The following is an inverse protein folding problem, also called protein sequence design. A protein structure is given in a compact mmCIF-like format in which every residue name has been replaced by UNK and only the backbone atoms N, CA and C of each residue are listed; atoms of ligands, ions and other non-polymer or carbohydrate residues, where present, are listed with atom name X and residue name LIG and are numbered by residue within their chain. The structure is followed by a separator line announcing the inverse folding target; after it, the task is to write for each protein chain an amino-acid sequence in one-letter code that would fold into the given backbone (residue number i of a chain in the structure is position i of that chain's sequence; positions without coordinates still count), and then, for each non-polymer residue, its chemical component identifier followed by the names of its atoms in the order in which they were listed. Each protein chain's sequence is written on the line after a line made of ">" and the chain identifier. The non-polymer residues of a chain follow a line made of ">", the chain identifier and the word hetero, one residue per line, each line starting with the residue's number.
data_IF_390511147531
#
_entry.id   IF_390511147531
#
_cell.length_a   1.000
_cell.length_b   1.000
_cell.length_c   1.000
_cell.angle_alpha   90.00
_cell.angle_beta   90.00
_cell.angle_gamma   90.00
#
_symmetry.space_group_name_H-M   'P 1'
#
loop_
_entity.id
_entity.type
_entity.pdbx_description
1 polymer ?
#
# COMPACT_ATOMS: atom_id res chain seq x y z
N UNK A 1 -12.09 -15.08 5.80
CA UNK A 1 -13.02 -14.16 5.87
C UNK A 1 -14.10 -13.78 4.32
N UNK A 2 -13.28 -12.65 3.58
CA UNK A 2 -13.98 -12.32 2.13
C UNK A 2 -14.70 -13.80 1.09
N UNK A 3 -13.86 -14.29 1.40
CA UNK A 3 -13.91 -15.45 -0.15
C UNK A 3 -14.89 -16.91 1.07
N UNK A 4 -14.35 -17.11 2.07
CA UNK A 4 -14.93 -18.51 2.63
C UNK A 4 -15.98 -18.07 3.31
N UNK A 5 -16.35 -17.27 4.02
CA UNK A 5 -17.30 -16.44 4.82
C UNK A 5 -18.58 -16.42 4.18
N UNK A 6 -18.64 -15.27 3.04
CA UNK A 6 -19.76 -14.90 2.30
C UNK A 6 -20.47 -16.89 1.32
N UNK A 7 -19.49 -17.47 1.21
CA UNK A 7 -19.59 -18.37 0.40
C UNK A 7 -20.53 -19.76 1.67
N UNK A 8 -20.18 -19.42 3.11
CA UNK A 8 -21.17 -19.95 3.97
C UNK A 8 -22.46 -19.66 4.20
N UNK A 9 -22.65 -18.52 3.92
CA UNK A 9 -23.83 -17.78 3.70
C UNK A 9 -24.56 -18.07 2.16
N UNK A 10 -23.94 -18.74 1.41
CA UNK A 10 -24.61 -19.22 0.37
C UNK A 10 -24.16 -18.08 -1.06
N UNK A 11 -23.91 -17.25 -0.54
CA UNK A 11 -23.22 -16.35 -1.59
C UNK A 11 -21.98 -16.70 -2.28
N UNK A 12 -21.74 -17.28 -3.91
CA UNK A 12 -20.63 -17.49 -3.81
C UNK A 12 -20.23 -16.22 -4.93
N UNK A 13 -19.15 -15.78 -3.81
CA UNK A 13 -18.25 -14.48 -4.59
C UNK A 13 -17.11 -14.73 -5.72
N UNK A 14 -16.73 -14.25 -6.56
CA UNK A 14 -15.86 -14.23 -7.21
C UNK A 14 -14.47 -13.99 -6.21
N UNK A 15 -13.83 -14.48 -6.89
CA UNK A 15 -12.25 -14.36 -6.26
C UNK A 15 -11.54 -12.94 -6.57
N UNK A 16 -11.83 -12.42 -7.39
CA UNK A 16 -11.50 -10.84 -8.10
C UNK A 16 -12.21 -10.09 -7.05
N UNK A 17 -13.23 -10.06 -6.49
CA UNK A 17 -14.25 -9.54 -5.95
C UNK A 17 -13.79 -9.31 -4.48
N UNK A 18 -13.67 -10.72 -4.01
CA UNK A 18 -13.20 -11.01 -2.62
C UNK A 18 -11.90 -11.05 -2.39
N UNK A 19 -11.21 -10.71 -3.03
CA UNK A 19 -9.53 -10.12 -2.92
C UNK A 19 -10.09 -8.78 -3.00
N UNK A 20 -10.15 -8.08 -4.05
CA UNK A 20 -10.14 -6.83 -4.26
C UNK A 20 -10.88 -6.17 -2.79
N UNK A 21 -12.02 -6.41 -2.10
CA UNK A 21 -12.78 -5.89 -0.79
C UNK A 21 -11.94 -6.07 0.47
N UNK A 22 -11.12 -7.43 0.35
CA UNK A 22 -10.13 -7.71 1.36
C UNK A 22 -9.05 -6.90 1.25
N UNK A 23 -8.39 -6.90 0.24
CA UNK A 23 -7.42 -5.43 0.00
C UNK A 23 -7.88 -4.19 -0.26
N UNK A 24 -8.56 -3.88 -0.12
CA UNK A 24 -8.96 -2.34 0.00
C UNK A 24 -9.40 -1.96 1.23
N UNK A 25 -10.04 -3.12 1.87
CA UNK A 25 -10.34 -2.69 3.67
C UNK A 25 -9.09 -2.46 4.22
N UNK A 26 -8.10 -3.41 4.14
CA UNK A 26 -7.10 -3.86 4.66
C UNK A 26 -6.05 -2.33 4.19
N UNK A 27 -6.08 -1.59 3.07
CA UNK A 27 -5.13 -1.13 2.59
C UNK A 27 -5.82 0.52 2.94
N UNK A 28 -7.36 0.53 3.28
CA UNK A 28 -7.80 1.74 3.70
C UNK A 28 -7.65 2.07 5.40
N UNK A 29 -7.92 0.79 5.94
CA UNK A 29 -7.35 1.29 7.44
C UNK A 29 -5.65 1.72 7.67
N UNK A 30 -4.90 0.64 6.79
CA UNK A 30 -3.19 0.95 7.20
C UNK A 30 -2.76 2.56 6.78
N UNK A 31 -3.57 2.74 5.16
CA UNK A 31 -2.93 4.26 4.85
C UNK A 31 -3.83 5.12 5.76
N UNK A 32 -5.36 5.33 6.36
CA UNK A 32 -5.71 6.00 7.33
C UNK A 32 -4.63 6.75 8.25
N UNK A 33 -4.25 5.51 8.71
CA UNK A 33 -2.73 5.59 10.27
C UNK A 33 -2.25 6.09 9.73
N UNK A 34 -1.35 6.03 8.27
CA UNK A 34 -0.06 6.36 8.08
C UNK A 34 -0.42 7.92 7.66
N UNK A 35 -1.36 8.27 7.17
CA UNK A 35 -1.68 9.74 7.11
C UNK A 35 -2.17 10.90 7.98
N UNK A 36 -3.00 9.96 9.37
CA UNK A 36 -3.22 10.81 10.71
C UNK A 36 -1.53 10.78 11.31
N UNK A 37 -1.28 10.06 11.54
CA UNK A 37 0.54 10.27 12.09
C UNK A 37 1.18 11.00 10.99
N UNK A 38 1.24 11.39 9.60
CA UNK A 38 2.12 12.31 9.17
C UNK A 38 1.20 13.95 9.34
N UNK A 39 0.20 13.84 9.83
CA UNK A 39 -0.95 15.42 10.02
C UNK A 39 -0.36 15.53 11.70
N UNK A 40 0.08 14.47 12.34
CA UNK A 40 0.34 15.04 13.53
C UNK A 40 1.36 15.28 13.85
N UNK A 41 2.92 14.70 12.88
CA UNK A 41 4.24 14.93 12.64
C UNK A 41 4.40 16.23 12.57
N UNK A 42 3.52 17.30 12.10
CA UNK A 42 3.48 18.58 11.36
C UNK A 42 3.66 19.52 13.38
N UNK A 43 4.60 20.42 13.10
CA UNK A 43 4.67 21.09 14.25
C UNK A 43 3.41 21.78 14.98
N UNK A 44 3.26 21.68 16.21
CA UNK A 44 2.26 22.80 16.82
C UNK A 44 2.50 24.29 16.01
N UNK A 45 3.58 24.78 16.01
CA UNK A 45 3.79 26.28 15.68
C UNK A 45 3.53 26.26 14.46
N UNK A 46 3.27 25.29 13.80
CA UNK A 46 2.31 25.76 12.16
C UNK A 46 1.18 25.80 12.26
N UNK A 47 0.40 25.09 13.14
CA UNK A 47 -0.75 25.36 13.52
C UNK A 47 -1.12 26.81 14.14
N UNK A 48 -0.13 27.52 14.96
CA UNK A 48 -0.62 28.65 15.63
C UNK A 48 -0.23 29.39 14.94
N UNK A 49 0.88 29.25 14.22
CA UNK A 49 1.04 30.21 13.68
C UNK A 49 -0.07 31.14 12.08
N UNK A 50 -0.69 29.62 11.79
CA UNK A 50 -1.51 29.80 10.71
C UNK A 50 -3.00 30.03 11.52
N UNK A 51 -3.01 30.28 12.72
CA UNK A 51 -4.31 30.72 13.55
C UNK A 51 -3.87 31.89 13.91
N UNK A 52 -2.43 32.76 14.30
CA UNK A 52 -2.46 34.18 14.43
C UNK A 52 -2.67 34.56 13.06
N UNK A 53 -2.60 34.36 12.10
CA UNK A 53 -2.59 34.77 10.81
C UNK A 53 -3.93 35.27 10.35
N UNK A 54 -5.07 34.88 11.10
CA UNK A 54 -6.52 34.66 11.03
C UNK A 54 -7.15 33.72 10.08
N UNK A 55 -6.32 32.36 9.65
CA UNK A 55 -6.66 31.06 9.29
C UNK A 55 -7.84 31.02 9.77
N UNK A 56 -9.08 30.45 9.18
CA UNK A 56 -9.97 29.25 9.65
C UNK A 56 -9.59 27.71 9.79
N UNK A 57 -10.10 27.07 10.45
CA UNK A 57 -9.47 25.31 10.28
C UNK A 57 -9.12 24.80 8.77
N UNK A 58 -10.57 25.43 7.77
CA UNK A 58 -10.05 24.98 6.63
C UNK A 58 -9.29 25.49 5.84
N UNK A 59 -8.88 26.92 6.15
CA UNK A 59 -8.02 27.19 5.22
C UNK A 59 -6.71 27.04 6.43
N UNK A 60 -6.20 26.59 7.02
CA UNK A 60 -5.05 26.07 7.88
C UNK A 60 -4.67 24.63 6.71
N UNK A 61 -6.09 23.82 7.06
CA UNK A 61 -5.07 22.35 6.44
C UNK A 61 -4.96 23.04 5.13
N UNK A 62 -6.01 22.99 4.27
CA UNK A 62 -5.55 23.45 2.53
C UNK A 62 -4.22 24.27 2.28
N UNK A 63 -3.87 25.16 3.38
CA UNK A 63 -2.35 26.14 2.66
C UNK A 63 -1.96 25.73 3.94
N UNK A 64 -1.80 25.58 4.44
CA UNK A 64 -0.21 24.88 5.61
C UNK A 64 0.10 23.59 6.02
N UNK A 65 -0.86 22.92 6.42
CA UNK A 65 -1.23 21.69 6.77
C UNK A 65 -1.13 20.28 6.07
N UNK A 66 -1.96 20.42 5.26
CA UNK A 66 -2.26 19.09 4.12
C UNK A 66 -1.13 19.63 2.56
N UNK A 67 -0.32 20.06 2.30
CA UNK A 67 0.88 20.67 1.62
C UNK A 67 1.70 20.04 2.57
N UNK A 68 1.86 20.31 3.30
CA UNK A 68 3.63 19.50 4.39
C UNK A 68 3.28 17.96 4.58
N UNK A 69 1.97 17.38 5.19
CA UNK A 69 1.67 16.38 5.26
C UNK A 69 1.42 15.04 4.38
N UNK A 70 1.23 16.23 2.83
CA UNK A 70 1.69 15.04 1.56
C UNK A 70 3.27 14.78 1.38
N UNK A 71 4.21 15.61 1.74
CA UNK A 71 5.12 15.78 1.26
C UNK A 71 6.22 14.33 2.72
N UNK A 72 5.61 14.57 3.89
CA UNK A 72 5.75 13.46 5.29
C UNK A 72 5.21 11.99 4.35
N UNK A 73 3.75 12.36 4.26
CA UNK A 73 3.08 10.74 3.80
C UNK A 73 3.44 10.07 2.62
N UNK A 74 3.88 10.90 1.44
CA UNK A 74 4.19 10.23 0.39
C UNK A 74 5.82 8.80 0.63
N UNK A 75 6.98 9.24 1.13
CA UNK A 75 7.45 7.91 1.68
C UNK A 75 6.65 6.57 2.38
N UNK A 76 6.34 7.10 3.08
CA UNK A 76 5.58 5.51 3.88
C UNK A 76 4.39 5.15 3.21
N UNK A 77 3.76 6.18 2.37
CA UNK A 77 2.79 5.43 1.40
C UNK A 77 3.17 4.29 0.30
N UNK A 78 4.26 4.79 -0.54
CA UNK A 78 4.95 3.91 -1.17
C UNK A 78 5.52 2.78 -0.29
N UNK A 79 6.10 3.09 0.65
CA UNK A 79 7.16 1.66 1.21
C UNK A 79 5.77 0.56 1.65
N UNK A 80 4.60 1.03 2.23
CA UNK A 80 3.32 0.62 2.52
C UNK A 80 2.62 -0.11 1.02
N UNK A 81 2.56 0.26 0.09
CA UNK A 81 2.45 -0.48 -1.20
C UNK A 81 3.52 -1.27 -1.93
N UNK A 82 4.29 -1.24 -1.33
CA UNK A 82 5.68 -2.48 -1.94
C UNK A 82 5.07 -3.71 -0.74
N UNK A 83 4.73 -3.41 0.29
CA UNK A 83 4.41 -4.51 1.47
C UNK A 83 3.02 -5.15 1.09
N UNK A 84 1.72 -3.97 0.10
CA UNK A 84 0.76 -4.54 -0.38
C UNK A 84 0.71 -5.29 -1.60
N UNK A 85 1.72 -4.95 -2.59
CA UNK A 85 2.13 -6.04 -3.67
C UNK A 85 2.84 -7.27 -3.35
N UNK A 86 3.51 -7.31 -2.33
CA UNK A 86 3.94 -8.57 -1.46
C UNK A 86 2.56 -9.30 -0.80
N UNK A 87 2.09 -8.62 0.01
CA UNK A 87 0.58 -9.21 0.26
C UNK A 87 -0.47 -10.05 -1.00
N UNK A 88 -0.72 -9.29 -1.86
CA UNK A 88 -1.13 -9.95 -3.23
C UNK A 88 -1.06 -11.72 -3.52
N UNK A 89 -0.16 -12.04 -2.81
CA UNK A 89 0.88 -13.27 -3.26
C UNK A 89 -0.50 -14.23 -2.66
N UNK A 90 -0.64 -13.78 -1.30
CA UNK A 90 -1.64 -14.74 0.13
C UNK A 90 -2.60 -15.26 -1.04
N UNK A 91 -3.27 -13.98 -1.54
CA UNK A 91 -4.48 -14.10 -2.40
C UNK A 91 -4.48 -15.49 -3.61
N UNK A 92 -3.33 -16.08 -4.02
CA UNK A 92 -3.25 -16.76 -4.98
C UNK A 92 -3.70 -17.94 -4.42
N UNK A 93 -4.02 -18.14 -3.08
CA UNK A 93 -4.86 -19.11 -2.16
C UNK A 93 -6.18 -19.54 -2.40
N UNK A 94 -7.06 -18.62 -2.76
CA UNK A 94 -8.17 -18.61 -2.79
C UNK A 94 -8.29 -18.61 -4.50
N UNK A 95 -7.75 -18.89 -5.65
CA UNK A 95 -7.51 -19.12 -6.70
C UNK A 95 -7.54 -17.75 -7.53
N UNK A 96 -7.08 -16.57 -6.97
CA UNK A 96 -6.71 -15.72 -7.74
C UNK A 96 -5.74 -15.70 -8.37
N UNK A 97 -5.91 -15.20 -9.89
CA UNK A 97 -4.62 -15.32 -11.18
C UNK A 97 -3.96 -13.75 -10.72
N UNK A 98 -2.76 -14.38 -10.06
CA UNK A 98 -1.23 -13.36 -9.86
C UNK A 98 -0.07 -13.82 -10.31
N UNK A 99 0.70 -12.96 -10.12
CA UNK A 99 2.18 -13.67 -10.55
C UNK A 99 2.61 -15.14 -9.36
N UNK A 100 2.04 -15.00 -8.60
CA UNK A 100 2.81 -16.35 -7.60
C UNK A 100 1.54 -17.93 -8.53
N UNK A 101 0.53 -17.60 -8.88
CA UNK A 101 -0.52 -18.07 -8.89
C UNK A 101 -0.34 -18.71 -10.55
N UNK A 102 -0.52 -17.63 -11.48
CA UNK A 102 0.90 -17.81 -12.97
C UNK A 102 2.07 -18.68 -12.93
N UNK A 103 2.74 -18.59 -12.21
CA UNK A 103 3.76 -19.05 -11.34
C UNK A 103 3.09 -20.85 -11.37
N UNK A 104 2.38 -20.94 -10.66
CA UNK A 104 2.12 -22.39 -10.01
C UNK A 104 1.21 -23.09 -11.62
N UNK A 105 0.29 -22.41 -12.26
CA UNK A 105 -0.21 -22.80 -13.39
C UNK A 105 0.86 -22.99 -14.48
N UNK A 106 1.92 -22.29 -14.48
CA UNK A 106 3.04 -22.80 -15.45
C UNK A 106 3.78 -23.99 -15.35
N UNK A 107 4.21 -23.83 -13.61
CA UNK A 107 4.81 -25.02 -13.18
C UNK A 107 4.18 -26.49 -13.73
N UNK A 108 2.81 -26.84 -12.98
CA UNK A 108 2.09 -27.66 -13.71
C UNK A 108 2.18 -27.77 -15.27
N UNK A 109 1.99 -27.28 -16.21
CA UNK A 109 1.94 -27.12 -17.90
C UNK A 109 3.62 -27.67 -17.76
N UNK A 110 4.52 -27.06 -17.11
CA UNK A 110 5.56 -27.35 -17.83
C UNK A 110 6.79 -28.17 -16.93
N UNK A 111 6.61 -28.76 -15.45
CA UNK A 111 7.07 -29.86 -14.83
C UNK A 111 8.48 -28.94 -14.19
N UNK A 112 8.57 -27.79 -14.65
CA UNK A 112 10.05 -26.80 -14.27
C UNK A 112 10.14 -26.19 -13.12
N UNK A 113 10.02 -26.54 -11.82
CA UNK A 113 9.53 -25.34 -10.78
C UNK A 113 10.58 -24.25 -10.39
N UNK A 114 11.86 -25.14 -10.41
CA UNK A 114 12.94 -24.16 -10.31
C UNK A 114 12.95 -22.75 -10.94
N UNK A 115 12.78 -23.13 -12.12
CA UNK A 115 12.61 -22.23 -13.45
C UNK A 115 11.96 -21.00 -13.48
N UNK A 116 10.50 -21.68 -12.68
CA UNK A 116 9.80 -20.61 -13.16
C UNK A 116 9.20 -20.26 -12.19
N UNK A 117 9.52 -20.51 -10.71
CA UNK A 117 9.53 -19.51 -9.26
C UNK A 117 11.12 -19.24 -9.41
N UNK A 118 11.57 -19.26 -10.07
CA UNK A 118 12.77 -18.59 -10.37
C UNK A 118 12.84 -17.04 -11.08
N UNK A 119 11.89 -17.49 -12.01
CA UNK A 119 11.38 -16.19 -12.38
C UNK A 119 10.76 -15.28 -12.19
N UNK A 120 9.85 -16.00 -11.02
CA UNK A 120 8.61 -15.21 -10.31
C UNK A 120 9.10 -14.49 -9.51
N UNK A 121 10.24 -15.05 -8.73
CA UNK A 121 11.00 -14.55 -7.88
C UNK A 121 11.87 -13.31 -7.95
N UNK A 122 12.98 -13.31 -9.66
CA UNK A 122 12.80 -12.10 -9.90
C UNK A 122 11.84 -10.78 -10.74
N UNK A 123 11.12 -11.48 -11.47
CA UNK A 123 10.02 -10.15 -11.28
C UNK A 123 9.18 -9.81 -10.32
N UNK A 124 9.26 -10.28 -8.95
CA UNK A 124 8.83 -9.66 -8.18
C UNK A 124 10.16 -8.65 -7.78
N UNK A 125 10.85 -9.14 -7.48
CA UNK A 125 12.22 -8.51 -7.46
C UNK A 125 12.40 -7.08 -7.84
N UNK A 126 12.03 -7.13 -9.61
CA UNK A 126 12.39 -6.06 -10.61
C UNK A 126 11.04 -5.34 -10.05
N UNK A 127 9.84 -5.34 -9.62
CA UNK A 127 9.03 -4.47 -9.21
C UNK A 127 9.33 -4.24 -7.93
N UNK A 128 9.53 -4.66 -6.86
CA UNK A 128 9.26 -3.99 -5.51
C UNK A 128 10.50 -3.29 -5.54
N UNK A 129 12.20 -3.92 -5.83
CA UNK A 129 13.47 -3.09 -5.75
C UNK A 129 13.54 -1.94 -6.11
N UNK A 130 12.53 -1.56 -7.44
CA UNK A 130 12.88 0.35 -7.59
C UNK A 130 12.18 0.76 -6.77
N UNK A 131 11.00 0.42 -6.21
CA UNK A 131 9.57 0.86 -5.33
C UNK A 131 10.40 1.18 -3.93
N UNK A 132 11.00 0.05 -3.69
CA UNK A 132 11.91 0.40 -2.64
C UNK A 132 12.60 1.46 -2.31
N UNK A 133 13.85 1.11 -3.27
CA UNK A 133 14.39 2.52 -2.99
C UNK A 133 14.08 3.52 -3.70
N UNK A 134 12.83 3.81 -3.96
CA UNK A 134 12.72 5.24 -4.61
C UNK A 134 11.94 5.90 -3.24
N UNK A 135 11.21 4.79 -2.50
CA UNK A 135 10.58 5.26 -0.90
C UNK A 135 11.92 5.79 -0.15
N UNK A 136 12.70 4.89 -0.18
CA UNK A 136 14.26 5.42 0.81
C UNK A 136 14.54 6.48 0.40
N UNK A 137 14.49 6.94 -0.62
CA UNK A 137 15.13 7.95 -1.33
C UNK A 137 14.18 9.73 -1.23
N UNK A 138 13.08 9.20 -1.02
CA UNK A 138 12.44 9.74 -0.94
C UNK A 138 12.06 10.60 0.57
N UNK A 139 12.10 9.23 1.58
CA UNK A 139 12.17 9.83 2.86
C UNK A 139 13.48 10.17 3.22
N UNK A 140 14.74 9.95 2.59
CA UNK A 140 15.64 10.68 3.03
C UNK A 140 16.05 12.15 2.90
N UNK A 141 15.14 12.69 1.80
CA UNK A 141 15.14 13.74 1.51
C UNK A 141 14.13 14.64 2.22
N UNK A 142 12.85 13.93 2.35
CA UNK A 142 11.87 14.99 2.99
C UNK A 142 12.37 14.90 4.50
N UNK A 143 12.83 14.26 5.05
CA UNK A 143 13.04 13.87 6.80
C UNK A 143 14.07 14.62 6.86
N UNK A 144 15.36 15.26 6.25
CA UNK A 144 16.52 16.02 6.53
C UNK A 144 15.84 17.69 6.23
N UNK A 145 14.76 17.35 5.91
CA UNK A 145 14.73 18.84 5.77
C UNK A 145 13.95 19.67 7.32
N UNK A 146 14.28 18.94 8.25
CA UNK A 146 13.62 19.23 9.53
C UNK A 146 15.15 20.29 10.67
#
# INVERSE_FOLDING_TARGET
>A
VFFFGFAIFGYRVSPWVAAGLAFSIYASAFLAEIWRGCVEAISRQQWEASAALGLGFGQQLRYVVVPQAVRIAIPPTVGFLVQLIKNTSLASAIGFIELTREGQITTGATFRPFTVYGIVAVLYFCICFPLSRWSQHLERKLVVAR
#
